data_IF_380915123982
#
_entry.id   IF_380915123982
#
_cell.length_a   1.000
_cell.length_b   1.000
_cell.length_c   1.000
_cell.angle_alpha   90.00
_cell.angle_beta   90.00
_cell.angle_gamma   90.00
#
_symmetry.space_group_name_H-M   'P 1'
#
loop_
_entity.id
_entity.type
_entity.pdbx_description
1 polymer ?
#
# COMPACT_ATOMS: atom_id res chain seq x y z
N UNK A 1 -1.48 -6.36 2.04
CA UNK A 1 -0.77 -6.94 2.80
C UNK A 1 1.42 -6.69 1.95
N UNK A 2 1.97 -6.14 2.34
CA UNK A 2 2.81 -5.61 1.83
C UNK A 2 4.33 -6.84 1.76
N UNK A 3 4.89 -7.42 1.25
CA UNK A 3 5.63 -8.25 0.87
C UNK A 3 7.10 -8.14 0.63
N UNK A 4 8.28 -7.52 0.87
CA UNK A 4 9.25 -7.12 0.39
C UNK A 4 10.49 -8.00 0.49
N UNK A 5 11.02 -8.81 -0.99
CA UNK A 5 11.89 -9.97 -0.95
C UNK A 5 13.33 -9.29 -0.26
N UNK A 6 13.69 -10.57 0.89
CA UNK A 6 14.95 -10.19 0.88
C UNK A 6 16.29 -9.58 0.49
N UNK A 7 16.87 -8.62 0.66
CA UNK A 7 18.15 -8.31 -0.11
C UNK A 7 19.29 -8.48 0.86
N UNK A 8 20.42 -9.35 0.19
CA UNK A 8 21.56 -9.53 0.66
C UNK A 8 22.06 -8.06 1.40
N UNK A 9 22.73 -7.66 2.48
CA UNK A 9 23.90 -6.79 2.81
C UNK A 9 24.44 -6.85 3.50
N UNK A 10 25.50 -6.10 3.71
CA UNK A 10 27.00 -6.02 4.63
C UNK A 10 26.96 -5.62 6.10
N UNK A 11 27.04 -6.32 7.04
CA UNK A 11 26.04 -6.21 8.80
C UNK A 11 27.64 -4.71 9.04
N UNK A 12 27.22 -3.91 9.84
CA UNK A 12 27.97 -3.01 10.42
C UNK A 12 29.07 -3.69 11.48
N UNK A 13 28.51 -5.00 12.04
CA UNK A 13 29.75 -5.60 12.78
C UNK A 13 28.86 -7.26 12.40
N UNK A 14 30.08 -8.40 12.68
CA UNK A 14 29.83 -9.63 13.22
C UNK A 14 28.62 -10.17 13.73
N UNK A 15 27.52 -10.72 13.02
CA UNK A 15 26.58 -11.29 14.15
C UNK A 15 26.87 -12.58 13.87
N UNK A 16 26.68 -13.40 14.89
CA UNK A 16 26.66 -14.85 15.00
C UNK A 16 28.38 -15.10 14.58
N UNK A 17 29.39 -14.29 13.71
CA UNK A 17 30.40 -14.73 12.78
C UNK A 17 30.24 -14.21 11.48
N UNK A 18 28.32 -14.24 11.15
CA UNK A 18 28.37 -13.78 9.71
C UNK A 18 28.36 -12.52 9.65
N UNK A 19 29.04 -11.71 8.46
CA UNK A 19 29.35 -10.54 7.75
C UNK A 19 28.06 -9.93 6.79
N UNK A 20 27.71 -10.77 6.67
CA UNK A 20 26.24 -10.23 5.51
C UNK A 20 25.29 -11.25 6.00
N UNK A 21 23.77 -10.76 5.41
CA UNK A 21 22.90 -11.15 6.04
C UNK A 21 21.61 -10.78 5.11
N UNK A 22 20.94 -11.41 4.76
CA UNK A 22 19.48 -10.80 4.08
C UNK A 22 18.37 -10.41 4.99
N UNK A 23 18.05 -8.99 4.35
CA UNK A 23 16.93 -8.50 4.69
C UNK A 23 15.93 -8.04 4.22
N UNK A 24 14.43 -8.38 5.06
CA UNK A 24 13.51 -8.06 4.57
C UNK A 24 12.69 -8.18 5.68
N UNK A 25 11.17 -7.57 5.10
CA UNK A 25 9.97 -7.31 5.85
C UNK A 25 8.73 -7.44 5.28
N UNK A 26 7.63 -8.23 6.02
CA UNK A 26 6.45 -8.76 5.73
C UNK A 26 5.57 -8.58 6.48
N UNK A 27 4.39 -7.00 6.35
CA UNK A 27 3.15 -6.91 6.97
C UNK A 27 2.49 -8.11 6.74
N UNK A 28 1.50 -8.30 8.31
CA UNK A 28 0.55 -9.09 8.44
C UNK A 28 -0.47 -8.68 9.67
N UNK A 29 -1.48 -9.36 9.27
CA UNK A 29 -2.79 -9.31 10.27
C UNK A 29 -2.90 -10.34 11.30
N UNK A 30 -2.61 -10.95 12.30
CA UNK A 30 -2.83 -11.59 12.85
C UNK A 30 -3.65 -11.52 14.26
N UNK A 31 -4.23 -12.25 14.71
CA UNK A 31 -4.33 -12.46 16.33
C UNK A 31 -3.02 -12.47 17.08
N UNK A 32 -2.99 -11.46 18.76
CA UNK A 32 -2.06 -11.76 19.60
C UNK A 32 -1.27 -12.81 19.70
N UNK A 33 -2.12 -13.97 20.13
CA UNK A 33 -1.73 -15.96 20.19
C UNK A 33 -0.82 -16.08 19.07
N UNK A 34 -1.41 -15.84 17.65
CA UNK A 34 -0.66 -16.23 16.23
C UNK A 34 0.85 -15.40 16.40
N UNK A 35 0.74 -14.19 16.68
CA UNK A 35 2.06 -13.43 16.96
C UNK A 35 3.18 -13.94 18.09
N UNK A 36 2.50 -14.49 19.35
CA UNK A 36 3.46 -14.92 20.25
C UNK A 36 4.01 -16.63 19.28
N UNK A 37 3.33 -17.07 18.98
CA UNK A 37 3.43 -18.46 17.88
C UNK A 37 4.63 -18.14 16.94
N UNK A 38 4.37 -17.03 16.16
CA UNK A 38 5.57 -16.50 15.08
C UNK A 38 6.59 -16.47 15.98
N UNK A 39 7.02 -15.20 17.18
CA UNK A 39 7.95 -14.77 17.68
C UNK A 39 8.75 -16.10 18.30
N UNK A 40 8.11 -17.10 18.51
CA UNK A 40 8.61 -18.51 19.36
C UNK A 40 9.61 -19.22 18.01
N UNK A 41 9.04 -19.62 17.09
CA UNK A 41 9.24 -20.42 16.12
C UNK A 41 10.20 -19.46 15.30
N UNK A 42 10.20 -18.28 15.10
CA UNK A 42 11.04 -17.50 14.68
C UNK A 42 12.62 -17.68 15.24
N UNK A 43 12.54 -18.19 16.95
CA UNK A 43 13.68 -17.77 17.95
C UNK A 43 14.59 -19.18 17.61
N UNK A 44 13.33 -20.00 17.42
CA UNK A 44 14.20 -21.44 17.35
C UNK A 44 14.83 -21.69 15.88
N UNK A 45 14.64 -20.70 14.72
CA UNK A 45 15.15 -21.12 13.39
C UNK A 45 16.31 -20.78 13.80
N UNK A 46 17.25 -21.52 13.70
CA UNK A 46 19.07 -21.23 13.40
C UNK A 46 19.41 -20.19 12.07
N UNK A 47 18.45 -20.52 10.85
CA UNK A 47 19.06 -19.74 9.73
C UNK A 47 18.32 -18.32 10.21
N UNK A 48 17.58 -17.42 10.52
CA UNK A 48 17.03 -16.59 11.46
C UNK A 48 18.37 -15.72 12.47
N UNK A 49 19.43 -14.76 11.69
CA UNK A 49 19.99 -14.26 12.95
C UNK A 49 19.29 -13.07 14.11
N UNK A 50 18.37 -12.33 13.34
CA UNK A 50 17.69 -11.62 14.69
C UNK A 50 16.44 -11.09 13.56
N UNK A 51 15.59 -11.07 14.35
CA UNK A 51 13.87 -10.92 13.98
C UNK A 51 13.34 -9.31 15.57
N UNK A 52 12.31 -8.72 14.32
CA UNK A 52 11.84 -7.56 15.29
C UNK A 52 10.44 -7.75 14.71
N UNK A 53 9.25 -7.58 15.28
CA UNK A 53 7.84 -7.37 15.76
C UNK A 53 7.91 -6.28 16.10
N UNK A 54 6.79 -5.63 15.04
CA UNK A 54 6.44 -4.25 15.45
C UNK A 54 4.86 -3.56 15.43
N UNK A 55 4.16 -3.36 15.96
CA UNK A 55 2.83 -3.00 15.53
C UNK A 55 3.03 -1.74 14.58
N UNK A 56 1.84 -1.79 13.42
CA UNK A 56 1.85 -1.09 12.55
C UNK A 56 0.48 -0.10 12.95
N UNK A 57 0.93 1.05 13.71
CA UNK A 57 -0.36 2.09 13.33
C UNK A 57 -0.63 2.82 11.88
N UNK A 58 -2.04 2.03 11.31
CA UNK A 58 -1.48 2.70 10.02
C UNK A 58 -2.75 3.46 10.14
N UNK A 59 -2.60 4.67 10.25
CA UNK A 59 -2.79 6.17 10.53
C UNK A 59 -3.73 6.57 9.09
N UNK A 60 -5.05 6.17 8.70
CA UNK A 60 -5.89 6.00 7.87
C UNK A 60 -5.90 7.35 7.92
N UNK A 61 -4.98 8.47 7.40
CA UNK A 61 -5.18 9.58 6.79
C UNK A 61 -6.39 9.92 6.14
N UNK A 62 -7.44 10.33 6.25
CA UNK A 62 -8.44 10.39 5.30
C UNK A 62 -7.91 12.10 4.57
N UNK A 63 -7.71 12.12 3.07
CA UNK A 63 -7.56 12.92 2.30
C UNK A 63 -8.64 14.03 2.77
N UNK A 64 -8.15 14.89 3.69
CA UNK A 64 -8.53 16.30 4.05
C UNK A 64 -8.89 17.00 2.21
N UNK A 65 -10.16 16.82 2.30
CA UNK A 65 -10.90 16.62 0.83
C UNK A 65 -10.83 18.57 0.93
N UNK A 66 -9.77 18.81 0.18
CA UNK A 66 -9.85 20.57 0.27
C UNK A 66 -10.57 20.86 -0.70
N UNK A 67 -12.04 20.85 -0.16
CA UNK A 67 -13.17 21.79 -1.14
C UNK A 67 -12.65 22.76 -2.15
N UNK A 68 -12.33 22.90 -3.08
CA UNK A 68 -11.33 23.71 -3.96
C UNK A 68 -12.49 24.84 -4.13
N UNK A 69 -12.19 26.03 -3.33
CA UNK A 69 -12.92 27.71 -3.00
C UNK A 69 -12.42 27.74 -4.94
N UNK A 70 -13.08 28.30 -5.73
CA UNK A 70 -12.72 28.88 -6.71
C UNK A 70 -12.40 30.48 -6.00
N UNK A 71 -10.79 30.91 -6.42
CA UNK A 71 -11.28 32.29 -6.08
C UNK A 71 -11.66 32.88 -6.83
N UNK A 72 -12.34 33.66 -6.16
CA UNK A 72 -12.99 34.52 -6.72
C UNK A 72 -12.34 35.58 -7.63
N UNK A 73 -12.76 35.82 -9.40
CA UNK A 73 -12.15 36.24 -10.26
C UNK A 73 -11.65 37.31 -9.71
N UNK A 74 -10.51 37.71 -10.13
CA UNK A 74 -9.98 39.23 -10.21
C UNK A 74 -10.50 39.56 -11.61
N UNK A 75 -11.69 40.45 -11.56
CA UNK A 75 -11.72 41.17 -12.61
C UNK A 75 -11.41 42.62 -12.53
N UNK A 76 -9.97 42.80 -13.38
CA UNK A 76 -9.65 43.72 -13.61
C UNK A 76 -10.18 44.68 -14.73
N UNK A 77 -10.51 46.17 -14.52
CA UNK A 77 -10.98 47.14 -14.88
C UNK A 77 -10.67 47.02 -16.37
N UNK A 78 -11.01 46.19 -17.51
CA UNK A 78 -10.66 46.23 -18.65
C UNK A 78 -11.24 44.36 -19.20
N UNK A 79 -12.59 44.17 -19.63
CA UNK A 79 -13.31 43.26 -20.02
C UNK A 79 -12.98 42.56 -21.15
N UNK A 80 -11.43 41.34 -20.45
CA UNK A 80 -10.90 40.10 -21.37
C UNK A 80 -10.68 39.20 -20.30
N UNK A 81 -11.46 38.15 -20.45
CA UNK A 81 -10.71 36.88 -19.75
C UNK A 81 -10.41 36.00 -20.34
N UNK A 82 -8.60 35.76 -19.86
CA UNK A 82 -7.83 35.13 -20.51
C UNK A 82 -7.91 33.74 -19.87
N UNK A 83 -9.17 33.05 -20.38
CA UNK A 83 -9.27 31.65 -19.83
C UNK A 83 -8.20 30.73 -20.84
N UNK A 84 -7.12 30.44 -20.03
CA UNK A 84 -6.16 29.23 -20.03
C UNK A 84 -6.71 28.03 -21.14
N UNK A 85 -7.09 27.51 -22.72
CA UNK A 85 -7.44 26.47 -22.57
C UNK A 85 -6.77 25.11 -22.56
N UNK A 86 -7.29 24.33 -21.59
CA UNK A 86 -6.51 23.20 -21.32
C UNK A 86 -7.73 22.33 -22.07
N UNK A 87 -6.11 21.57 -23.20
CA UNK A 87 -7.01 20.54 -23.83
C UNK A 87 -7.49 19.41 -23.14
N UNK A 88 -8.97 19.40 -22.90
CA UNK A 88 -9.61 18.29 -22.58
C UNK A 88 -9.72 17.10 -23.31
N UNK A 89 -8.83 16.29 -23.17
CA UNK A 89 -8.36 14.74 -24.01
C UNK A 89 -9.88 14.08 -23.50
N UNK A 90 -10.70 13.98 -23.95
CA UNK A 90 -11.59 12.72 -23.73
C UNK A 90 -11.72 11.67 -22.80
N UNK A 91 -12.63 11.93 -21.87
CA UNK A 91 -12.64 10.82 -20.95
C UNK A 91 -13.87 9.42 -21.90
N UNK A 92 -13.21 8.68 -22.36
CA UNK A 92 -13.61 7.79 -22.90
C UNK A 92 -13.42 6.28 -21.82
N UNK A 93 -14.71 6.53 -21.17
CA UNK A 93 -15.90 5.68 -21.05
C UNK A 93 -15.82 4.38 -22.12
N UNK A 94 -14.38 3.42 -21.91
CA UNK A 94 -14.62 1.82 -22.40
C UNK A 94 -14.30 0.96 -21.16
N UNK A 95 -15.43 0.72 -19.57
CA UNK A 95 -15.25 0.02 -18.71
C UNK A 95 -16.32 0.09 -18.10
N UNK A 96 -17.81 -0.13 -19.33
CA UNK A 96 -18.84 -0.96 -18.93
C UNK A 96 -18.39 -2.53 -18.37
N UNK A 97 -17.65 -3.04 -17.33
CA UNK A 97 -17.55 -4.44 -16.78
C UNK A 97 -19.05 -4.78 -16.50
N UNK A 98 -18.78 -6.01 -17.52
CA UNK A 98 -20.30 -7.23 -17.60
C UNK A 98 -20.55 -7.81 -16.12
N UNK A 99 -21.17 -6.66 -15.34
CA UNK A 99 -21.59 -7.42 -14.25
C UNK A 99 -22.40 -8.89 -14.38
N UNK A 100 -22.98 -9.46 -15.20
CA UNK A 100 -23.63 -10.65 -15.46
C UNK A 100 -22.18 -11.92 -15.91
N UNK A 101 -21.13 -11.53 -16.12
CA UNK A 101 -20.27 -11.97 -16.46
C UNK A 101 -19.45 -12.30 -14.30
N UNK A 102 -19.38 -11.33 -13.92
CA UNK A 102 -19.31 -11.38 -12.25
C UNK A 102 -19.70 -12.40 -11.85
N UNK A 103 -21.43 -12.45 -11.64
CA UNK A 103 -22.11 -13.02 -11.15
C UNK A 103 -21.99 -14.18 -10.92
N UNK A 104 -21.90 -15.07 -12.36
CA UNK A 104 -21.80 -16.27 -12.84
C UNK A 104 -20.49 -17.07 -12.42
N UNK A 105 -19.06 -15.97 -11.69
CA UNK A 105 -18.08 -16.41 -11.53
C UNK A 105 -18.11 -16.58 -9.86
N UNK A 106 -19.03 -15.68 -9.05
CA UNK A 106 -19.90 -15.58 -7.98
C UNK A 106 -20.25 -16.93 -7.75
N UNK A 107 -21.27 -17.36 -7.96
CA UNK A 107 -22.02 -18.59 -8.52
C UNK A 107 -21.26 -19.70 -7.76
N UNK A 108 -20.28 -19.67 -9.24
CA UNK A 108 -19.14 -21.31 -8.93
C UNK A 108 -18.52 -21.28 -8.19
N UNK A 109 -18.05 -20.42 -7.45
CA UNK A 109 -17.41 -20.43 -6.28
C UNK A 109 -18.13 -20.64 -4.68
N UNK A 110 -19.27 -20.02 -4.49
CA UNK A 110 -20.26 -19.99 -3.78
C UNK A 110 -21.19 -21.53 -3.51
N UNK A 111 -21.09 -22.05 -4.63
CA UNK A 111 -21.83 -23.56 -5.05
C UNK A 111 -21.07 -24.81 -4.63
N UNK A 112 -19.74 -24.18 -3.91
CA UNK A 112 -19.12 -25.51 -2.98
C UNK A 112 -19.04 -25.28 -1.62
#
# INVERSE_FOLDING_TARGET
RRVEPPKKRRLAYGVKKEHSAYFGWTTFTALSSAVATIDKKTKDMPQVLRHLVVEEEIETRRPILRTFQPSAMRVSPGGIAIAPEVPREREAMDEKLDFEALDKKLEEILGK
#
